data_IF_517424136228
#
_entry.id   IF_517424136228
#
_cell.length_a   1.000
_cell.length_b   1.000
_cell.length_c   1.000
_cell.angle_alpha   90.00
_cell.angle_beta   90.00
_cell.angle_gamma   90.00
#
_symmetry.space_group_name_H-M   'P 1'
#
loop_
_entity.id
_entity.type
_entity.pdbx_description
1 polymer ?
#
# COMPACT_ATOMS: atom_id res chain seq x y z
N UNK A 1 4.77 -15.77 13.73
CA UNK A 1 4.31 -14.77 12.60
C UNK A 1 5.24 -14.07 11.53
N UNK A 2 5.45 -13.89 10.55
CA UNK A 2 6.62 -13.29 9.51
C UNK A 2 5.67 -11.98 9.66
N UNK A 3 6.71 -10.81 9.93
CA UNK A 3 6.22 -9.20 9.48
C UNK A 3 6.93 -8.57 8.47
N UNK A 4 6.44 -8.02 7.40
CA UNK A 4 7.12 -7.21 6.40
C UNK A 4 6.94 -5.64 7.26
N UNK A 5 7.58 -4.75 7.08
CA UNK A 5 7.97 -3.07 6.60
C UNK A 5 7.75 -3.07 5.57
N UNK A 6 6.44 -2.32 5.36
CA UNK A 6 6.06 -1.83 4.03
C UNK A 6 5.65 -0.62 4.00
N UNK A 7 5.73 0.30 2.97
CA UNK A 7 5.16 1.39 2.71
C UNK A 7 4.09 1.88 1.56
N UNK A 8 3.16 2.59 1.59
CA UNK A 8 2.54 2.85 0.42
C UNK A 8 3.20 3.42 -0.88
N UNK A 9 2.97 3.42 -1.65
CA UNK A 9 3.22 4.22 -3.14
C UNK A 9 2.93 5.73 -2.80
N UNK A 10 3.77 6.70 -3.27
CA UNK A 10 3.63 8.34 -3.09
C UNK A 10 2.24 8.24 -3.73
N UNK A 11 1.33 9.52 -3.05
CA UNK A 11 0.16 9.43 -3.36
C UNK A 11 -1.37 8.68 -3.09
N UNK A 12 -0.91 7.48 -2.84
CA UNK A 12 -1.67 6.29 -2.52
C UNK A 12 -2.09 5.95 -0.90
N UNK A 13 -2.78 5.47 -1.01
CA UNK A 13 -3.04 4.98 0.83
C UNK A 13 -3.93 3.56 1.04
N UNK A 14 -3.43 2.66 1.23
CA UNK A 14 -3.50 1.01 1.53
C UNK A 14 -4.38 0.73 2.65
N UNK A 15 -5.54 0.26 2.62
CA UNK A 15 -6.50 -0.04 3.98
C UNK A 15 -5.05 -1.22 4.04
N UNK A 16 -5.24 -1.30 5.75
CA UNK A 16 -4.71 -2.64 6.39
C UNK A 16 -6.09 -3.53 6.62
N UNK A 17 -5.41 -5.28 6.27
CA UNK A 17 -6.17 -6.33 5.84
C UNK A 17 -7.32 -6.34 7.22
N UNK A 18 -6.45 -6.13 8.31
CA UNK A 18 -7.08 -6.17 10.01
C UNK A 18 -8.13 -4.99 10.11
N UNK A 19 -8.13 -3.82 9.90
CA UNK A 19 -8.51 -2.75 10.14
C UNK A 19 -8.27 -1.79 8.73
N UNK A 20 -9.77 -2.23 7.82
CA UNK A 20 -10.43 -1.03 6.95
C UNK A 20 -10.15 0.58 7.01
N UNK A 21 -10.25 0.86 8.35
CA UNK A 21 -10.13 2.15 8.54
C UNK A 21 -8.86 3.35 9.28
N UNK A 22 -7.86 2.39 9.05
CA UNK A 22 -6.36 2.15 9.30
C UNK A 22 -6.05 2.32 7.89
N UNK A 23 -5.10 2.94 7.46
CA UNK A 23 -4.24 3.09 5.95
C UNK A 23 -2.93 3.06 6.08
N UNK A 24 -2.17 2.39 5.87
CA UNK A 24 -0.91 2.83 5.06
C UNK A 24 -0.68 3.53 3.75
N UNK A 25 -0.04 4.57 4.63
CA UNK A 25 0.73 5.88 3.58
C UNK A 25 2.25 5.43 3.26
N UNK A 26 2.85 6.54 2.63
CA UNK A 26 4.41 6.91 2.62
C UNK A 26 4.79 6.71 4.02
N UNK A 27 4.76 6.61 4.91
CA UNK A 27 5.11 6.26 6.15
C UNK A 27 5.49 4.37 6.16
N UNK A 28 6.87 3.95 6.74
CA UNK A 28 7.01 2.39 6.78
C UNK A 28 6.32 2.09 8.23
N UNK A 29 4.86 0.99 7.52
CA UNK A 29 4.43 0.41 8.43
C UNK A 29 4.51 -0.92 8.73
N UNK A 30 5.04 -1.10 9.76
CA UNK A 30 4.85 -2.89 10.23
C UNK A 30 3.45 -3.79 9.89
N UNK A 31 3.90 -4.50 9.42
CA UNK A 31 2.72 -5.64 9.07
C UNK A 31 2.68 -7.04 9.38
N UNK A 32 1.56 -7.71 9.38
CA UNK A 32 2.06 -9.28 9.15
C UNK A 32 1.90 -9.69 7.74
N UNK A 33 3.15 -10.89 7.63
CA UNK A 33 3.51 -11.86 6.20
C UNK A 33 2.10 -12.06 5.38
N UNK A 34 1.01 -11.26 4.84
CA UNK A 34 -0.42 -12.17 4.34
C UNK A 34 -0.26 -12.06 2.68
N UNK A 35 -1.20 -12.93 2.58
CA UNK A 35 -0.81 -12.77 0.99
C UNK A 35 -1.88 -11.37 0.82
N UNK A 36 -2.26 -10.78 1.10
CA UNK A 36 -2.84 -9.23 1.20
C UNK A 36 -1.60 -8.81 0.30
N UNK A 37 -0.91 -8.41 1.72
CA UNK A 37 0.24 -7.36 1.40
C UNK A 37 1.31 -7.74 0.14
N UNK A 38 1.50 -9.08 0.26
CA UNK A 38 2.50 -9.57 -0.76
C UNK A 38 1.90 -9.16 -2.17
N UNK A 39 0.45 -9.56 -2.94
CA UNK A 39 -0.30 -9.06 -3.46
C UNK A 39 0.21 -7.95 -4.55
N UNK A 40 -0.28 -6.44 -2.67
CA UNK A 40 -0.08 -5.39 -3.29
C UNK A 40 1.59 -4.63 -3.66
N UNK A 41 2.77 -5.58 -2.94
CA UNK A 41 3.57 -5.54 -3.52
C UNK A 41 4.16 -5.89 -4.69
N UNK A 42 3.72 -6.86 -5.14
CA UNK A 42 3.87 -7.56 -6.41
C UNK A 42 3.19 -6.66 -7.52
N UNK A 43 2.04 -5.60 -6.87
CA UNK A 43 1.20 -4.96 -7.84
C UNK A 43 2.20 -3.72 -8.03
N UNK A 44 2.82 -3.19 -7.26
CA UNK A 44 3.74 -2.21 -6.84
C UNK A 44 2.69 -0.69 -6.55
N UNK A 45 1.39 -1.22 -5.32
CA UNK A 45 0.70 -0.85 -4.67
C UNK A 45 1.36 -0.45 -3.18
N UNK A 46 2.20 -1.28 -2.96
CA UNK A 46 3.46 -1.46 -1.58
C UNK A 46 4.78 -1.42 -2.28
N UNK A 47 5.58 -0.77 -1.52
CA UNK A 47 6.76 -0.87 -1.22
C UNK A 47 7.74 -1.32 0.11
N UNK A 48 8.71 -2.71 -0.42
CA UNK A 48 9.49 -2.62 0.96
C UNK A 48 10.33 -1.39 1.27
N UNK A 49 9.79 -1.37 2.70
CA UNK A 49 10.78 -0.29 3.00
C UNK A 49 11.82 -0.71 3.55
N UNK A 50 11.93 -2.11 4.30
CA UNK A 50 13.71 -2.71 4.41
C UNK A 50 15.01 -3.27 3.25
N UNK A 51 14.33 -2.78 2.29
CA UNK A 51 15.07 -2.72 0.76
C UNK A 51 15.77 -1.11 0.80
N UNK A 52 16.73 -1.02 1.36
CA UNK A 52 17.56 0.17 1.16
C UNK A 52 17.66 0.40 0.08
N UNK A 53 17.77 2.12 -0.54
CA UNK A 53 16.99 2.52 -1.83
C UNK A 53 18.12 2.28 -2.74
N UNK A 54 18.19 1.06 -2.98
CA UNK A 54 18.84 1.29 -4.61
C UNK A 54 18.62 0.82 -5.81
N UNK A 55 18.08 1.93 -6.56
CA UNK A 55 17.01 1.95 -7.98
C UNK A 55 16.41 1.01 -8.35
N UNK A 56 15.27 1.11 -8.84
CA UNK A 56 14.53 1.18 -10.34
C UNK A 56 13.22 1.63 -10.09
N UNK A 57 13.40 2.93 -10.99
CA UNK A 57 12.14 3.39 -12.30
C UNK A 57 10.68 2.55 -11.71
N UNK A 58 9.50 4.18 -11.62
CA UNK A 58 8.60 4.30 -12.36
C UNK A 58 7.79 3.26 -13.74
N UNK A 59 6.86 2.93 -13.52
CA UNK A 59 6.25 3.44 -14.93
C UNK A 59 4.73 2.22 -14.02
N UNK A 60 3.30 2.99 -14.31
CA UNK A 60 2.14 1.99 -14.80
C UNK A 60 1.28 3.00 -13.99
N UNK A 61 0.66 4.11 -13.95
CA UNK A 61 -0.54 4.79 -14.51
C UNK A 61 -1.70 4.36 -13.82
N UNK A 62 -2.41 5.07 -13.66
CA UNK A 62 -3.76 4.73 -12.76
C UNK A 62 -5.22 4.28 -13.22
N UNK A 63 -5.64 3.10 -12.59
CA UNK A 63 -6.68 2.93 -12.85
C UNK A 63 -7.27 2.70 -11.07
N UNK A 64 -8.05 3.97 -11.24
CA UNK A 64 -9.14 3.93 -10.88
C UNK A 64 -10.02 3.17 -10.25
N UNK A 65 -10.72 3.30 -8.57
CA UNK A 65 -11.56 2.97 -7.91
C UNK A 65 -12.30 4.00 -7.19
N UNK A 66 -12.66 5.14 -7.69
CA UNK A 66 -13.76 5.77 -6.93
C UNK A 66 -14.79 4.98 -6.38
N UNK A 67 -15.18 4.75 -4.94
CA UNK A 67 -16.40 4.61 -4.39
C UNK A 67 -16.46 5.20 -3.17
N UNK A 68 -17.15 6.42 -2.82
CA UNK A 68 -18.24 6.99 -3.16
C UNK A 68 -18.36 8.30 -2.63
N UNK A 69 -18.03 9.41 -3.57
CA UNK A 69 -18.57 10.81 -2.90
C UNK A 69 -20.23 10.20 -2.43
N UNK A 70 -20.18 10.49 -1.33
CA UNK A 70 -21.65 10.48 -0.61
C UNK A 70 -21.96 12.51 -0.08
N UNK A 71 -22.10 13.24 -1.05
CA UNK A 71 -22.60 14.15 -0.64
C UNK A 71 -24.22 13.76 -0.32
N UNK A 72 -24.83 13.97 0.67
CA UNK A 72 -26.26 13.82 0.47
C UNK A 72 -26.66 15.41 0.90
N UNK A 73 -27.06 15.86 -0.25
CA UNK A 73 -28.37 16.80 -0.04
C UNK A 73 -29.44 17.05 1.25
#
# INVERSE_FOLDING_TARGET
MKQLTVRAADGLHVPLEDNPRRHIGAEPVTVPDRAYYRRLLRAGDLLDATATPAETVTTATPTETKKKREARK
#
